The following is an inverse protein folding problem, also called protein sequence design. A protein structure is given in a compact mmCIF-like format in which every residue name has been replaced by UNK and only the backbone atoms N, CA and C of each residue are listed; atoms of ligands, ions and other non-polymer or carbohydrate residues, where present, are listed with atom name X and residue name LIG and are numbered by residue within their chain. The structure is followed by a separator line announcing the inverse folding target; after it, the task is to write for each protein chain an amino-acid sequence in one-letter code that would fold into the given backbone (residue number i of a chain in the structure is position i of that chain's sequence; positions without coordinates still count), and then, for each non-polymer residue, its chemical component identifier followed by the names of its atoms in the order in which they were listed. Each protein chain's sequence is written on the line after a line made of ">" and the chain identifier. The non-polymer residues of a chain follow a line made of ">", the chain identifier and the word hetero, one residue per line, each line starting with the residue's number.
data_IF_799829043340
#
_entry.id   IF_799829043340
#
_cell.length_a   1.000
_cell.length_b   1.000
_cell.length_c   1.000
_cell.angle_alpha   90.00
_cell.angle_beta   90.00
_cell.angle_gamma   90.00
#
_symmetry.space_group_name_H-M   'P 1'
#
loop_
_entity.id
_entity.type
_entity.pdbx_description
1 polymer ?
#
# COMPACT_ATOMS: atom_id res chain seq x y z
N UNK A 1 39.40 -48.05 1.01
CA UNK A 1 38.63 -47.64 -0.51
C UNK A 1 37.20 -47.67 -0.66
N UNK A 2 36.48 -46.53 0.07
CA UNK A 2 34.68 -46.31 -0.57
C UNK A 2 34.68 -45.69 1.05
N UNK A 3 34.88 -44.28 0.78
CA UNK A 3 34.28 -42.95 1.78
C UNK A 3 32.83 -42.58 0.80
N UNK A 4 31.90 -43.17 1.65
CA UNK A 4 30.13 -42.72 0.83
C UNK A 4 29.98 -41.13 1.69
N UNK A 5 29.78 -39.59 0.84
CA UNK A 5 29.71 -38.61 1.86
C UNK A 5 28.04 -38.53 1.95
N UNK A 6 28.08 -38.43 2.90
CA UNK A 6 26.60 -37.85 3.35
C UNK A 6 26.19 -36.82 2.86
N UNK A 7 25.51 -36.01 1.93
CA UNK A 7 24.83 -35.49 1.48
C UNK A 7 23.98 -35.23 2.41
N UNK A 8 24.18 -34.26 3.53
CA UNK A 8 23.11 -33.89 4.04
C UNK A 8 22.77 -32.15 3.62
N UNK A 9 21.41 -32.61 2.42
CA UNK A 9 21.26 -30.82 2.04
C UNK A 9 20.46 -30.56 3.13
N UNK A 10 20.58 -29.61 3.58
CA UNK A 10 20.17 -28.28 4.91
C UNK A 10 18.94 -27.87 3.88
N UNK A 11 17.65 -28.41 3.43
CA UNK A 11 16.44 -27.54 3.23
C UNK A 11 16.27 -26.91 4.15
N UNK A 12 16.49 -25.46 3.60
CA UNK A 12 16.11 -24.03 4.13
C UNK A 12 14.74 -24.11 3.75
N UNK A 13 13.54 -24.32 5.40
CA UNK A 13 12.77 -24.25 5.51
C UNK A 13 12.32 -22.48 4.82
N UNK A 14 11.80 -22.31 3.92
CA UNK A 14 10.94 -21.07 3.98
C UNK A 14 9.46 -21.01 4.15
N UNK A 15 10.01 -21.10 6.03
CA UNK A 15 8.50 -20.42 6.39
C UNK A 15 7.70 -19.12 5.73
N UNK A 16 6.82 -20.01 5.11
CA UNK A 16 6.05 -18.83 4.29
C UNK A 16 4.68 -18.49 5.54
N UNK A 17 5.42 -17.06 6.00
CA UNK A 17 4.71 -16.40 6.68
C UNK A 17 3.23 -16.04 5.98
N UNK A 18 2.23 -16.37 6.70
CA UNK A 18 1.01 -16.37 6.23
C UNK A 18 0.81 -14.74 5.71
N UNK A 19 -0.19 -14.56 4.86
CA UNK A 19 -0.20 -13.15 4.73
C UNK A 19 -0.98 -12.31 5.50
N UNK A 20 -1.03 -11.47 5.85
CA UNK A 20 -1.45 -10.21 6.97
C UNK A 20 -2.11 -9.47 6.43
N UNK A 21 -3.29 -9.31 5.95
CA UNK A 21 -4.12 -8.27 5.39
C UNK A 21 -4.58 -6.68 5.87
N UNK A 22 -4.04 -5.84 6.20
CA UNK A 22 -4.95 -4.41 7.02
C UNK A 22 -4.99 -3.55 6.04
N UNK A 23 -6.07 -3.38 6.46
CA UNK A 23 -7.25 -2.73 5.21
C UNK A 23 -7.12 -0.97 5.05
N UNK A 24 -7.03 -1.06 4.30
CA UNK A 24 -7.11 0.89 3.78
C UNK A 24 -7.89 1.23 3.92
N UNK A 25 -7.88 2.87 4.41
CA UNK A 25 -9.52 3.59 4.89
C UNK A 25 -10.32 3.09 4.06
N UNK A 26 -11.84 3.30 5.26
CA UNK A 26 -13.09 3.12 4.25
C UNK A 26 -13.48 4.97 3.47
N UNK A 27 -12.90 5.87 3.73
CA UNK A 27 -12.51 6.79 2.92
C UNK A 27 -11.64 6.83 1.94
N UNK A 28 -11.13 6.03 1.68
CA UNK A 28 -10.41 5.57 0.46
C UNK A 28 -11.21 4.44 -0.71
N UNK A 29 -12.54 4.06 -0.20
CA UNK A 29 -12.85 3.02 -0.86
C UNK A 29 -14.57 3.50 -1.55
N UNK A 30 -14.92 4.88 -0.93
CA UNK A 30 -16.40 4.85 -1.67
C UNK A 30 -17.29 4.35 -1.37
N UNK A 31 -17.13 3.34 0.07
CA UNK A 31 -17.77 2.21 0.17
C UNK A 31 -18.41 2.07 1.73
N UNK A 32 -19.12 1.16 2.09
CA UNK A 32 -19.57 0.85 3.59
C UNK A 32 -18.61 -0.25 4.15
N UNK A 33 -17.66 -0.86 3.27
CA UNK A 33 -17.32 -2.00 3.40
C UNK A 33 -15.80 -1.69 2.77
N UNK A 34 -14.96 -2.67 3.59
CA UNK A 34 -13.54 -2.29 3.46
C UNK A 34 -13.13 -3.65 2.21
N UNK A 35 -12.64 -3.23 1.21
CA UNK A 35 -12.72 -3.79 -0.05
C UNK A 35 -11.02 -4.30 -0.89
N UNK A 36 -10.27 -3.14 -0.05
CA UNK A 36 -9.16 -2.73 -0.73
C UNK A 36 -8.44 -2.71 1.01
N UNK A 37 -6.98 -4.07 0.74
CA UNK A 37 -6.36 -4.06 1.57
C UNK A 37 -4.86 -3.68 0.97
N UNK A 38 -3.55 -3.63 1.98
CA UNK A 38 -2.06 -4.02 2.14
C UNK A 38 -1.54 -4.78 2.48
N UNK A 39 -0.67 -5.66 2.17
CA UNK A 39 -0.29 -6.68 2.57
C UNK A 39 0.98 -6.48 3.89
N UNK A 40 0.65 -6.60 5.00
CA UNK A 40 1.19 -6.40 6.47
C UNK A 40 2.89 -6.85 6.09
N UNK A 41 3.16 -8.06 5.35
CA UNK A 41 3.98 -8.79 5.08
C UNK A 41 4.96 -7.99 4.07
N UNK A 42 4.38 -6.97 3.93
CA UNK A 42 5.67 -6.17 3.00
C UNK A 42 6.41 -5.47 3.39
N UNK A 43 7.66 -4.88 3.18
CA UNK A 43 8.81 -4.26 3.35
C UNK A 43 8.48 -3.14 3.30
N UNK A 44 9.06 -2.52 4.53
CA UNK A 44 8.52 -1.18 4.88
C UNK A 44 9.01 0.14 3.84
N UNK A 45 9.96 -0.30 2.83
CA UNK A 45 10.09 -0.13 1.43
C UNK A 45 9.32 0.10 0.75
N UNK A 46 8.39 -1.37 0.69
CA UNK A 46 7.46 -1.53 -0.52
C UNK A 46 6.12 -0.91 0.00
N UNK A 47 6.17 -0.52 1.30
CA UNK A 47 4.60 0.45 1.42
C UNK A 47 5.21 1.81 1.57
N UNK A 48 6.29 2.38 1.98
CA UNK A 48 6.61 3.74 1.13
C UNK A 48 6.62 4.17 -0.11
N UNK A 49 6.84 3.40 -0.95
CA UNK A 49 7.46 3.36 -2.11
C UNK A 49 5.57 3.51 -3.38
N UNK A 50 4.55 2.65 -2.49
CA UNK A 50 3.09 2.39 -2.98
C UNK A 50 2.73 3.80 -2.19
N UNK A 51 2.94 4.45 -1.03
CA UNK A 51 2.12 5.44 -0.81
C UNK A 51 2.50 6.58 -1.55
N UNK A 52 3.95 6.72 -1.98
CA UNK A 52 4.65 8.04 -3.28
C UNK A 52 4.09 8.14 -4.33
N UNK A 53 3.84 6.71 -4.55
CA UNK A 53 3.40 6.37 -6.14
C UNK A 53 1.98 6.97 -6.22
N UNK A 54 1.44 6.59 -4.68
CA UNK A 54 -0.46 7.13 -5.12
C UNK A 54 -0.40 8.48 -5.00
N UNK A 55 0.85 9.10 -4.03
CA UNK A 55 0.66 11.06 -4.28
C UNK A 55 1.18 11.29 -5.21
N UNK A 56 1.94 10.46 -6.23
CA UNK A 56 2.77 11.00 -7.53
C UNK A 56 1.30 11.43 -8.65
N UNK A 57 0.48 10.12 -8.42
CA UNK A 57 -0.73 9.99 -9.13
C UNK A 57 -1.43 11.10 -9.06
N UNK A 58 -1.84 11.47 -7.48
CA UNK A 58 -2.54 12.60 -7.19
C UNK A 58 -2.08 14.00 -7.86
N UNK A 59 -0.77 13.92 -7.51
CA UNK A 59 0.25 15.57 -8.38
C UNK A 59 -0.46 15.24 -9.57
N UNK A 60 -0.39 14.43 -10.57
CA UNK A 60 -0.35 14.20 -12.26
C UNK A 60 -1.57 14.36 -12.63
N UNK A 61 -2.67 13.87 -11.48
CA UNK A 61 -4.42 14.01 -11.79
C UNK A 61 -4.76 15.70 -11.88
N UNK A 62 -4.32 16.37 -10.91
CA UNK A 62 -4.35 17.87 -10.27
C UNK A 62 -3.97 18.63 -11.48
N UNK A 63 -2.59 18.02 -12.32
CA UNK A 63 -1.81 19.32 -12.75
C UNK A 63 -2.64 19.25 -14.43
N UNK A 64 -3.17 17.74 -14.42
CA UNK A 64 -4.10 17.79 -15.77
C UNK A 64 -5.10 18.70 -15.39
N UNK A 65 -5.84 18.68 -13.98
CA UNK A 65 -7.19 19.64 -13.96
C UNK A 65 -6.74 21.35 -14.39
N UNK A 66 -5.56 21.54 -14.23
CA UNK A 66 -5.11 23.00 -14.17
C UNK A 66 -5.16 23.34 -16.20
N UNK A 67 -4.67 22.41 -16.22
CA UNK A 67 -4.46 22.64 -18.28
C UNK A 67 -5.94 22.49 -18.61
N UNK A 68 -7.12 21.57 -18.32
CA UNK A 68 -8.30 21.71 -18.23
C UNK A 68 -8.61 22.91 -18.43
N UNK A 69 -8.64 24.02 -19.03
CA UNK A 69 -9.13 25.39 -19.11
C UNK A 69 -10.88 25.38 -19.58
N UNK A 70 -11.21 24.04 -20.10
CA UNK A 70 -12.36 23.93 -20.78
C UNK A 70 -13.20 22.67 -20.65
N UNK A 71 -12.99 22.11 -19.18
CA UNK A 71 -13.42 20.34 -19.44
C UNK A 71 -14.64 20.64 -18.75
N UNK A 72 -16.18 19.68 -19.29
CA UNK A 72 -17.33 19.86 -18.41
C UNK A 72 -16.87 19.50 -16.93
N UNK A 73 -18.19 20.07 -16.64
CA UNK A 73 -17.93 20.19 -15.18
C UNK A 73 -17.75 18.41 -14.82
N UNK A 74 -18.29 17.45 -14.96
CA UNK A 74 -18.24 15.68 -14.66
C UNK A 74 -16.92 15.43 -14.55
N UNK A 75 -16.17 16.13 -15.44
CA UNK A 75 -14.65 15.55 -15.56
C UNK A 75 -14.00 15.94 -14.29
N UNK A 76 -14.03 17.76 -13.91
CA UNK A 76 -13.60 17.97 -12.68
C UNK A 76 -13.79 17.21 -11.52
N UNK A 77 -15.04 17.03 -11.53
CA UNK A 77 -15.50 16.10 -10.11
C UNK A 77 -15.02 14.61 -10.48
N UNK A 78 -14.92 14.02 -11.35
CA UNK A 78 -13.74 12.70 -11.39
C UNK A 78 -13.12 12.70 -11.04
N UNK A 79 -11.88 13.81 -11.26
CA UNK A 79 -10.64 13.52 -11.09
C UNK A 79 -10.68 14.58 -9.57
N UNK A 80 -11.26 15.06 -9.04
CA UNK A 80 -11.36 15.06 -7.61
C UNK A 80 -11.69 14.14 -6.50
N UNK A 81 -12.80 13.24 -6.91
CA UNK A 81 -12.85 12.10 -6.00
C UNK A 81 -11.69 10.81 -6.40
N UNK A 82 -11.22 11.17 -7.38
CA UNK A 82 -10.31 9.82 -7.38
C UNK A 82 -8.99 10.41 -6.71
N UNK A 83 -8.61 11.86 -6.92
CA UNK A 83 -7.55 11.97 -6.05
C UNK A 83 -7.81 12.17 -4.68
N UNK A 84 -8.77 12.15 -4.21
CA UNK A 84 -9.45 12.06 -2.62
C UNK A 84 -9.47 10.67 -1.91
N UNK A 85 -9.54 9.74 -3.00
CA UNK A 85 -9.43 8.80 -2.69
C UNK A 85 -7.69 8.16 -2.45
N UNK A 86 -7.11 8.00 -3.71
CA UNK A 86 -5.47 7.54 -3.80
C UNK A 86 -4.79 9.12 -2.51
N UNK A 87 -5.09 9.99 -2.08
CA UNK A 87 -5.27 10.73 -0.96
C UNK A 87 -4.75 9.56 0.19
N UNK A 88 -6.18 9.52 0.61
CA UNK A 88 -6.40 8.43 1.90
C UNK A 88 -5.86 7.37 1.79
N UNK A 89 -6.06 6.68 0.75
CA UNK A 89 -4.74 5.29 0.17
C UNK A 89 -3.70 5.54 0.78
N UNK A 90 -2.64 6.67 0.46
CA UNK A 90 -1.13 7.27 1.01
C UNK A 90 -0.90 7.75 2.36
N UNK A 91 -1.94 8.00 2.56
CA UNK A 91 -2.34 8.39 4.13
C UNK A 91 -2.48 7.11 4.99
N UNK A 92 -3.04 6.41 5.10
CA UNK A 92 -3.23 5.11 5.47
C UNK A 92 -2.03 4.40 5.40
N UNK A 93 -1.50 4.41 4.26
CA UNK A 93 0.12 3.62 4.17
C UNK A 93 1.12 4.62 5.21
N UNK A 94 1.49 5.99 5.09
CA UNK A 94 2.01 6.19 5.45
C UNK A 94 1.83 6.55 7.71
N UNK A 95 0.88 6.50 7.23
CA UNK A 95 1.03 5.87 8.76
C UNK A 95 1.38 4.57 9.64
N UNK A 96 1.66 3.77 9.06
CA UNK A 96 2.66 2.43 9.32
C UNK A 96 3.85 3.19 9.66
N UNK A 97 4.74 4.07 9.15
CA UNK A 97 5.77 5.03 9.87
C UNK A 97 5.51 5.76 10.85
N UNK A 98 4.18 6.25 11.14
CA UNK A 98 3.97 6.97 13.12
C UNK A 98 4.62 6.26 13.55
N UNK A 99 5.24 6.88 14.63
CA UNK A 99 5.48 6.47 15.63
C UNK A 99 4.38 5.40 16.68
N UNK A 100 3.07 5.71 16.67
CA UNK A 100 2.18 5.16 17.69
C UNK A 100 1.61 3.48 16.64
N UNK A 101 1.66 3.69 15.84
CA UNK A 101 1.95 2.71 14.79
C UNK A 101 2.84 1.11 15.24
N UNK A 102 3.55 1.64 15.20
CA UNK A 102 4.86 1.08 15.71
C UNK A 102 4.86 0.24 17.25
N UNK A 103 4.09 1.02 17.98
CA UNK A 103 4.24 0.82 18.94
C UNK A 103 2.68 -0.29 18.88
N UNK A 104 1.67 -0.19 18.42
CA UNK A 104 0.97 -1.43 18.50
C UNK A 104 1.30 -2.82 17.95
N UNK A 105 1.96 -2.48 17.52
CA UNK A 105 2.81 -3.80 17.05
C UNK A 105 3.41 -4.60 17.90
N UNK A 106 4.06 -4.06 19.41
CA UNK A 106 5.23 -4.49 19.80
C UNK A 106 4.31 -5.13 20.98
N UNK A 107 3.23 -4.81 20.89
CA UNK A 107 2.44 -5.04 22.04
C UNK A 107 1.07 -6.12 21.89
N UNK A 108 1.64 -6.76 20.67
CA UNK A 108 1.13 -8.38 20.66
C UNK A 108 2.13 -9.33 20.67
#
# INVERSE_FOLDING_TARGET
>A
MTDTPNNTTKQSKKTSIAPCFIPLSLNSQSGNEHVLYYNANASLDDIFECAMARLQAVTNLLENLYEFDKAENSGVYAISAVSALLLNDAMTLLQEFHPVANRLKKSE
#
